data_IF_803979074902
#
_entry.id   IF_803979074902
#
_cell.length_a   1.000
_cell.length_b   1.000
_cell.length_c   1.000
_cell.angle_alpha   90.00
_cell.angle_beta   90.00
_cell.angle_gamma   90.00
#
_symmetry.space_group_name_H-M   'P 1'
#
loop_
_entity.id
_entity.type
_entity.pdbx_description
1 polymer ?
#
# COMPACT_ATOMS: atom_id res chain seq x y z
N UNK A 1 19.25 18.21 -11.14
CA UNK A 1 18.50 18.40 -12.88
C UNK A 1 17.01 18.09 -12.48
N UNK A 2 16.59 16.93 -12.04
CA UNK A 2 15.38 16.75 -11.46
C UNK A 2 15.41 16.07 -10.18
N UNK A 3 13.73 16.12 -9.62
CA UNK A 3 13.31 15.28 -8.20
C UNK A 3 12.16 14.29 -8.66
N UNK A 4 12.31 13.19 -7.50
CA UNK A 4 11.05 12.24 -7.41
C UNK A 4 10.66 12.45 -5.89
N UNK A 5 9.99 13.07 -5.47
CA UNK A 5 9.02 12.62 -4.22
C UNK A 5 7.81 11.74 -4.39
N UNK A 6 7.94 10.95 -3.41
CA UNK A 6 6.64 9.69 -3.51
C UNK A 6 5.85 9.72 -1.83
N UNK A 7 4.78 9.83 -1.95
CA UNK A 7 4.11 10.01 -0.71
C UNK A 7 2.59 8.99 -0.74
N UNK A 8 2.02 8.72 0.38
CA UNK A 8 0.67 8.49 0.36
C UNK A 8 -0.43 9.21 -0.34
N UNK A 9 -1.49 9.03 -0.32
CA UNK A 9 -2.47 9.76 -1.23
C UNK A 9 -3.14 11.05 -0.39
N UNK A 10 -3.14 10.62 1.46
CA UNK A 10 -3.34 11.58 2.09
C UNK A 10 -2.57 13.32 1.80
N UNK A 11 -1.53 13.10 1.32
CA UNK A 11 -0.75 14.55 1.08
C UNK A 11 -1.28 14.81 0.32
N UNK A 12 -2.24 14.90 -0.77
CA UNK A 12 -3.43 15.55 -1.69
C UNK A 12 -4.76 16.64 -0.65
N UNK A 13 -4.66 16.03 0.12
CA UNK A 13 -5.58 16.62 1.45
C UNK A 13 -5.32 16.96 2.93
N UNK A 14 -3.67 16.63 2.76
CA UNK A 14 -3.14 16.84 4.05
C UNK A 14 -3.49 18.75 4.90
N UNK A 15 -3.49 19.21 5.99
CA UNK A 15 -3.41 20.22 6.05
C UNK A 15 -2.38 20.57 6.68
N UNK A 16 -1.84 22.05 6.27
CA UNK A 16 -0.18 22.25 6.98
C UNK A 16 -0.33 22.11 8.24
N UNK A 17 -1.06 22.82 9.08
CA UNK A 17 -1.09 22.71 10.53
C UNK A 17 -2.61 21.99 10.65
N UNK A 18 -2.77 21.18 11.72
CA UNK A 18 -3.71 20.34 12.00
C UNK A 18 -4.71 21.18 13.48
N UNK A 19 -5.74 21.28 13.41
CA UNK A 19 -6.45 21.62 14.16
C UNK A 19 -7.76 20.31 14.43
N UNK A 20 -8.00 20.20 15.53
CA UNK A 20 -8.68 18.77 15.92
C UNK A 20 -10.28 19.28 15.85
N UNK A 21 -10.85 17.75 15.10
CA UNK A 21 -11.74 17.85 14.77
C UNK A 21 -13.17 18.47 15.82
N UNK A 22 -13.22 18.25 17.01
CA UNK A 22 -13.90 18.71 17.86
C UNK A 22 -13.47 20.14 18.32
N UNK A 23 -12.94 20.96 17.66
CA UNK A 23 -12.53 22.94 17.47
C UNK A 23 -12.44 22.93 15.99
N UNK A 24 -13.47 22.53 15.32
CA UNK A 24 -14.10 23.05 14.01
C UNK A 24 -15.59 22.62 14.09
N UNK A 25 -16.12 23.74 13.23
CA UNK A 25 -17.85 23.76 13.04
C UNK A 25 -18.41 25.09 13.86
N UNK A 26 -19.59 24.68 14.10
CA UNK A 26 -20.51 25.86 14.73
C UNK A 26 -19.73 26.03 16.17
N UNK A 27 -19.43 27.49 16.52
CA UNK A 27 -19.00 28.26 17.49
C UNK A 27 -17.49 28.14 17.78
N UNK A 28 -16.97 27.93 16.35
CA UNK A 28 -15.36 27.76 16.12
C UNK A 28 -14.86 28.58 15.36
N UNK A 29 -13.80 29.53 15.33
CA UNK A 29 -13.14 30.21 14.20
C UNK A 29 -13.03 29.49 13.06
N UNK A 30 -13.38 30.20 11.71
CA UNK A 30 -13.12 29.43 10.43
C UNK A 30 -11.82 29.12 10.24
N UNK A 31 -11.25 27.84 9.22
CA UNK A 31 -9.75 27.82 9.32
C UNK A 31 -9.26 28.12 8.74
N UNK A 32 -8.28 28.30 9.08
CA UNK A 32 -7.13 29.22 8.41
C UNK A 32 -6.71 29.17 6.94
N UNK A 33 -6.10 29.75 6.17
CA UNK A 33 -5.17 28.71 5.03
C UNK A 33 -4.37 27.35 4.71
N UNK A 34 -3.72 27.45 6.14
CA UNK A 34 -2.89 26.24 6.41
C UNK A 34 -3.73 25.18 7.40
N UNK A 35 -4.69 25.51 7.73
CA UNK A 35 -5.67 24.46 8.26
C UNK A 35 -6.68 24.00 7.37
N UNK A 36 -6.73 24.52 6.41
CA UNK A 36 -7.40 23.85 5.03
C UNK A 36 -6.83 22.56 4.95
N UNK A 37 -7.65 21.92 3.75
CA UNK A 37 -7.11 20.78 3.49
C UNK A 37 -6.58 21.07 1.64
N UNK A 38 -5.34 20.29 1.90
CA UNK A 38 -4.40 20.54 0.70
C UNK A 38 -3.51 21.57 1.00
N UNK A 39 -3.54 22.52 2.20
CA UNK A 39 -2.79 23.67 2.42
C UNK A 39 -1.08 22.74 2.19
N UNK A 40 -0.44 21.41 2.80
CA UNK A 40 0.62 20.89 2.95
C UNK A 40 1.31 20.64 1.84
N UNK A 41 0.29 20.63 0.33
CA UNK A 41 0.75 20.51 -0.75
C UNK A 41 1.38 21.69 -1.04
N UNK A 42 0.32 22.31 -1.11
CA UNK A 42 0.26 23.68 -2.07
C UNK A 42 1.53 24.35 -1.52
N UNK A 43 2.05 24.52 0.20
CA UNK A 43 3.76 24.95 0.97
C UNK A 43 4.63 23.93 0.53
N UNK A 44 4.51 22.80 0.22
CA UNK A 44 5.47 21.99 -0.59
C UNK A 44 5.47 22.48 -2.26
N UNK A 45 5.01 22.59 -2.95
CA UNK A 45 5.09 23.19 -4.48
C UNK A 45 5.33 24.27 -4.21
N UNK A 46 5.35 24.79 -3.42
CA UNK A 46 6.17 26.76 -3.05
C UNK A 46 7.54 26.78 -3.27
N UNK A 47 8.00 25.36 -2.64
CA UNK A 47 9.37 25.22 -3.13
C UNK A 47 9.97 24.77 -3.94
N UNK A 48 9.47 24.68 -4.79
CA UNK A 48 10.20 24.20 -6.16
C UNK A 48 9.87 25.06 -7.31
N UNK A 49 9.97 26.29 -7.04
CA UNK A 49 9.84 27.65 -8.01
C UNK A 49 10.50 27.62 -9.14
N UNK A 50 11.80 26.97 -9.05
CA UNK A 50 12.82 26.56 -10.06
C UNK A 50 12.18 25.06 -11.38
N UNK A 51 11.36 24.48 -10.98
CA UNK A 51 10.92 23.26 -11.65
C UNK A 51 9.50 23.35 -12.10
N UNK A 52 9.32 22.61 -13.27
CA UNK A 52 8.09 22.59 -13.91
C UNK A 52 7.81 21.39 -13.38
N UNK A 53 6.49 21.05 -12.33
CA UNK A 53 6.23 19.97 -11.49
C UNK A 53 4.86 19.44 -12.36
N UNK A 54 5.00 18.04 -12.22
CA UNK A 54 4.43 17.00 -12.94
C UNK A 54 3.48 16.12 -11.81
N UNK A 55 2.61 16.17 -11.26
CA UNK A 55 1.76 15.04 -9.89
C UNK A 55 1.08 14.12 -10.20
N UNK A 56 0.99 12.98 -9.88
CA UNK A 56 0.28 12.00 -9.82
C UNK A 56 0.02 10.83 -9.49
N UNK A 57 -1.30 10.56 -9.21
CA UNK A 57 -1.67 9.25 -8.10
C UNK A 57 -1.59 8.09 -9.23
N UNK A 58 -0.88 7.20 -8.36
CA UNK A 58 -0.77 5.64 -9.09
C UNK A 58 -0.63 4.67 -8.87
N UNK A 59 -1.68 4.15 -9.07
CA UNK A 59 -1.41 2.53 -8.77
C UNK A 59 -1.17 1.32 -9.05
N UNK A 60 0.44 1.00 -8.52
CA UNK A 60 0.91 -0.30 -8.83
C UNK A 60 0.70 -1.26 -9.81
N UNK A 61 -0.66 -1.61 -9.06
CA UNK A 61 -0.79 -2.76 -10.23
C UNK A 61 -1.28 -2.43 -11.87
N UNK A 62 -1.61 -1.22 -11.95
CA UNK A 62 -1.57 -0.55 -13.16
C UNK A 62 -0.16 -0.75 -13.76
N UNK A 63 0.58 -1.15 -13.43
CA UNK A 63 2.45 -1.22 -14.09
C UNK A 63 2.59 -2.62 -13.96
N UNK A 64 1.74 -3.37 -13.65
CA UNK A 64 2.26 -5.63 -13.47
C UNK A 64 2.92 -5.50 -12.31
N UNK A 65 2.59 -4.88 -11.44
CA UNK A 65 3.02 -5.59 -9.92
C UNK A 65 1.45 -5.67 -8.89
N UNK A 66 1.92 -7.14 -8.35
CA UNK A 66 0.77 -8.00 -7.65
C UNK A 66 -0.06 -7.02 -6.47
N UNK A 67 0.11 -5.75 -6.43
CA UNK A 67 -0.06 -4.82 -5.46
C UNK A 67 -1.36 -3.97 -5.64
N UNK A 68 -2.06 -3.66 -5.10
CA UNK A 68 -3.27 -2.48 -5.18
C UNK A 68 -2.79 -1.72 -3.91
N UNK A 69 -1.50 -0.86 -4.20
CA UNK A 69 -1.03 0.12 -3.94
C UNK A 69 -1.02 1.75 -4.49
N UNK A 70 -1.73 2.42 -4.30
CA UNK A 70 -1.56 4.05 -4.37
C UNK A 70 -1.04 4.93 -4.09
N UNK A 71 -0.27 5.60 -4.43
CA UNK A 71 1.06 6.41 -4.15
C UNK A 71 1.00 8.09 -4.99
N UNK A 72 1.19 9.06 -4.47
CA UNK A 72 1.39 10.48 -5.21
C UNK A 72 3.08 10.41 -5.37
N UNK A 73 3.28 10.33 -6.80
CA UNK A 73 4.36 10.71 -7.16
C UNK A 73 4.40 12.13 -7.53
N UNK A 74 5.61 13.21 -7.23
CA UNK A 74 5.82 14.29 -7.69
C UNK A 74 7.23 14.26 -8.23
N UNK A 75 7.22 14.51 -9.45
CA UNK A 75 8.35 14.57 -10.02
C UNK A 75 8.69 15.95 -10.79
N UNK A 76 9.66 16.83 -10.42
CA UNK A 76 9.82 18.16 -10.99
C UNK A 76 11.06 18.41 -11.91
N UNK A 77 11.22 19.05 -13.02
CA UNK A 77 12.09 18.82 -14.06
C UNK A 77 12.76 20.43 -14.06
N UNK A 78 13.87 21.00 -13.36
CA UNK A 78 14.43 21.95 -13.57
C UNK A 78 14.05 22.87 -14.77
N UNK A 79 13.19 24.49 -14.18
CA UNK A 79 13.27 24.85 -16.17
C UNK A 79 14.20 25.42 -16.95
N UNK A 80 15.54 25.31 -16.37
CA UNK A 80 16.19 25.57 -17.24
C UNK A 80 16.87 24.54 -18.64
N UNK A 81 16.31 23.56 -18.20
CA UNK A 81 16.28 22.28 -19.31
C UNK A 81 14.89 22.31 -20.31
N UNK A 82 13.71 23.01 -20.11
CA UNK A 82 13.20 23.20 -20.76
C UNK A 82 12.28 22.45 -20.96
N UNK A 83 12.36 21.05 -20.30
CA UNK A 83 10.91 20.15 -20.54
C UNK A 83 10.22 19.74 -19.72
N UNK A 84 9.41 19.17 -19.44
CA UNK A 84 8.18 18.50 -18.45
C UNK A 84 8.29 17.25 -18.74
N UNK A 85 7.75 16.76 -17.56
CA UNK A 85 8.10 14.97 -17.21
C UNK A 85 6.24 14.77 -17.10
N UNK A 86 6.15 13.44 -18.23
CA UNK A 86 5.26 13.12 -18.34
C UNK A 86 5.20 11.54 -17.99
N UNK A 87 4.11 11.25 -16.75
CA UNK A 87 4.13 9.68 -16.37
C UNK A 87 4.06 8.70 -17.63
N UNK A 88 4.56 7.38 -17.19
CA UNK A 88 4.65 6.55 -17.74
C UNK A 88 3.40 5.71 -18.33
N UNK A 89 3.01 4.98 -19.53
CA UNK A 89 1.40 4.60 -19.93
C UNK A 89 1.23 3.66 -18.93
N UNK A 90 0.06 3.44 -18.37
CA UNK A 90 -0.25 2.27 -17.77
C UNK A 90 -0.20 0.97 -18.67
N UNK A 91 0.15 -0.30 -18.47
CA UNK A 91 0.51 -1.80 -18.82
C UNK A 91 -0.58 -2.32 -18.61
N UNK A 92 -1.11 -2.19 -17.65
CA UNK A 92 -2.55 -3.20 -17.09
C UNK A 92 -3.18 -2.24 -16.29
N UNK A 93 -4.62 -3.02 -16.21
CA UNK A 93 -5.71 -2.70 -16.02
C UNK A 93 -6.73 -3.74 -15.00
N UNK A 94 -7.64 -4.02 -14.48
CA UNK A 94 -8.47 -4.48 -13.46
C UNK A 94 -8.76 -5.68 -14.42
N UNK A 95 -9.46 -5.49 -15.80
CA UNK A 95 -10.32 -6.38 -16.68
C UNK A 95 -8.75 -7.15 -17.73
N UNK A 96 -8.04 -6.15 -18.10
CA UNK A 96 -7.34 -6.83 -19.51
C UNK A 96 -8.19 -5.66 -20.00
N UNK A 97 -7.60 -5.48 -21.36
CA UNK A 97 -8.25 -4.43 -22.55
C UNK A 97 -7.32 -5.04 -23.95
N UNK A 98 -7.41 -5.21 -25.00
CA UNK A 98 -7.04 -5.49 -26.42
C UNK A 98 -5.46 -4.44 -26.13
N UNK A 99 -5.24 -3.79 -25.29
CA UNK A 99 -3.79 -2.57 -25.23
C UNK A 99 -3.38 -2.51 -23.91
N UNK A 100 -4.34 -3.33 -22.88
CA UNK A 100 -3.53 -3.51 -21.35
C UNK A 100 -3.95 -4.72 -20.99
N UNK A 101 -2.78 -5.30 -20.43
CA UNK A 101 -2.69 -6.82 -19.69
C UNK A 101 -3.49 -6.97 -18.06
N UNK A 102 -4.42 -7.36 -17.78
CA UNK A 102 -4.92 -8.02 -17.19
C UNK A 102 -3.73 -7.83 -15.69
N UNK A 103 -4.67 -6.97 -14.18
CA UNK A 103 -3.62 -7.31 -13.04
C UNK A 103 -2.96 -8.32 -12.63
N UNK A 104 -2.04 -8.38 -12.51
CA UNK A 104 -1.15 -9.80 -11.81
C UNK A 104 -1.84 -10.33 -10.61
N UNK A 105 -2.43 -11.55 -10.48
CA UNK A 105 -2.94 -12.21 -9.74
C UNK A 105 -2.19 -12.28 -8.32
N UNK A 106 -2.05 -12.17 -7.14
CA UNK A 106 -1.57 -12.58 -5.51
C UNK A 106 -0.96 -14.27 -5.94
N UNK A 107 -1.97 -15.02 -6.62
CA UNK A 107 -1.22 -16.43 -6.78
C UNK A 107 0.11 -16.67 -8.12
N UNK A 108 0.15 -15.83 -8.63
CA UNK A 108 1.06 -16.44 -9.48
C UNK A 108 2.11 -15.74 -9.28
N UNK A 109 2.85 -14.79 -7.92
CA UNK A 109 3.58 -14.36 -7.68
C UNK A 109 4.18 -15.39 -6.32
N UNK A 110 2.92 -15.75 -5.46
CA UNK A 110 3.10 -17.28 -4.61
C UNK A 110 3.54 -18.06 -5.18
N UNK A 111 3.17 -18.41 -6.29
CA UNK A 111 3.68 -19.64 -6.80
C UNK A 111 4.94 -19.72 -7.40
N UNK A 112 5.06 -18.92 -7.88
CA UNK A 112 6.88 -18.60 -8.03
C UNK A 112 7.52 -18.83 -6.69
N UNK A 113 7.37 -18.26 -5.96
CA UNK A 113 7.96 -18.43 -4.44
C UNK A 113 7.72 -20.26 -4.10
N UNK A 114 6.61 -20.48 -3.95
CA UNK A 114 6.18 -22.29 -3.48
C UNK A 114 7.66 -22.90 -4.01
N UNK A 115 8.29 -22.64 -4.94
CA UNK A 115 9.40 -23.82 -5.45
C UNK A 115 10.88 -23.21 -4.93
N UNK A 116 11.07 -22.65 -4.69
CA UNK A 116 12.11 -22.02 -4.10
C UNK A 116 12.82 -21.63 -2.81
N UNK A 117 11.94 -21.22 -2.05
CA UNK A 117 11.88 -20.93 -0.72
C UNK A 117 11.34 -22.46 0.50
N UNK A 118 12.76 -22.52 0.93
CA UNK A 118 12.73 -23.65 1.88
C UNK A 118 12.08 -23.29 3.32
N UNK A 119 11.86 -22.37 3.65
CA UNK A 119 11.40 -22.03 4.82
C UNK A 119 10.97 -20.66 4.85
N UNK A 120 9.74 -20.38 5.44
CA UNK A 120 9.09 -18.97 5.28
C UNK A 120 9.31 -17.87 6.61
N UNK A 121 9.95 -16.92 6.61
CA UNK A 121 10.33 -16.10 7.91
C UNK A 121 9.01 -14.99 8.32
N UNK A 122 7.93 -15.38 9.57
CA UNK A 122 7.00 -15.01 9.54
C UNK A 122 6.62 -14.62 11.23
N UNK A 123 6.15 -13.34 11.20
CA UNK A 123 5.61 -13.50 12.56
C UNK A 123 3.97 -14.08 12.80
N UNK A 124 4.45 -14.37 14.04
CA UNK A 124 3.20 -15.38 14.38
C UNK A 124 1.93 -14.71 14.91
N UNK A 125 0.58 -15.09 14.86
CA UNK A 125 -0.35 -15.24 15.53
C UNK A 125 -0.39 -15.55 16.92
N UNK A 126 -1.00 -14.48 17.77
CA UNK A 126 -1.04 -15.18 19.04
C UNK A 126 -2.11 -16.25 19.14
N UNK A 127 -1.89 -17.24 19.67
CA UNK A 127 -2.76 -18.46 20.11
C UNK A 127 -4.60 -18.51 19.89
N UNK A 128 -4.93 -16.96 20.45
CA UNK A 128 -6.05 -16.89 20.40
C UNK A 128 -6.61 -16.30 18.83
N UNK A 129 -5.74 -15.21 18.11
CA UNK A 129 -6.42 -14.79 17.05
C UNK A 129 -6.06 -16.09 16.21
N UNK A 130 -5.30 -17.27 16.65
CA UNK A 130 -5.10 -18.09 15.25
C UNK A 130 -6.42 -19.02 15.21
N UNK A 131 -6.95 -19.09 16.78
CA UNK A 131 -8.05 -20.14 16.35
C UNK A 131 -9.43 -19.49 15.71
N UNK A 132 -9.14 -17.78 15.48
CA UNK A 132 -10.73 -17.44 14.75
C UNK A 132 -10.03 -17.27 13.29
N UNK A 133 -9.12 -17.34 12.89
CA UNK A 133 -7.99 -17.25 11.99
C UNK A 133 -8.45 -18.42 11.14
N UNK A 134 -8.53 -19.82 11.77
CA UNK A 134 -8.77 -21.26 11.73
C UNK A 134 -10.03 -21.08 11.03
N UNK A 135 -11.02 -20.80 11.20
CA UNK A 135 -12.90 -20.66 10.69
C UNK A 135 -12.71 -20.05 9.89
N UNK A 136 -11.84 -18.93 9.42
CA UNK A 136 -11.83 -18.04 8.41
C UNK A 136 -12.10 -19.11 6.34
N UNK A 137 -12.47 -18.89 6.00
CA UNK A 137 -12.69 -19.64 4.56
C UNK A 137 -10.91 -19.10 4.10
N UNK A 138 -10.33 -20.16 3.58
CA UNK A 138 -9.45 -19.86 2.63
C UNK A 138 -9.59 -19.01 0.97
N UNK A 139 -8.66 -18.34 0.70
CA UNK A 139 -8.96 -17.71 -0.83
C UNK A 139 -9.71 -16.52 -0.75
N UNK A 140 -9.68 -15.52 0.75
CA UNK A 140 -10.39 -14.54 0.97
C UNK A 140 -11.33 -14.04 2.08
N UNK A 141 -11.84 -14.50 3.02
CA UNK A 141 -12.80 -14.78 3.80
C UNK A 141 -12.22 -13.31 5.00
N UNK A 142 -12.77 -13.60 5.81
CA UNK A 142 -12.40 -12.21 6.38
C UNK A 142 -13.73 -12.34 8.01
N UNK A 143 -13.85 -10.98 9.02
CA UNK A 143 -14.71 -11.21 10.10
C UNK A 143 -15.93 -11.60 9.62
N UNK A 144 -16.28 -11.52 8.97
CA UNK A 144 -18.07 -11.67 8.74
C UNK A 144 -17.95 -13.15 8.25
N UNK A 145 -17.01 -14.39 8.34
CA UNK A 145 -17.65 -15.42 7.85
C UNK A 145 -16.90 -16.22 9.35
N UNK A 146 -17.12 -15.52 10.40
CA UNK A 146 -17.31 -16.16 11.67
C UNK A 146 -18.47 -16.41 12.33
N UNK A 147 -18.46 -17.47 12.97
CA UNK A 147 -20.22 -17.81 13.43
C UNK A 147 -20.05 -16.92 14.45
N UNK A 148 -21.54 -17.05 14.47
CA UNK A 148 -22.75 -15.42 14.79
C UNK A 148 -22.45 -15.62 16.84
N UNK A 149 -22.01 -16.81 17.17
CA UNK A 149 -21.77 -16.67 18.60
C UNK A 149 -20.64 -16.45 18.71
N UNK A 150 -19.33 -16.61 18.05
CA UNK A 150 -18.01 -15.67 18.24
C UNK A 150 -17.94 -14.83 18.00
N UNK A 151 -18.19 -14.11 16.83
CA UNK A 151 -18.06 -12.96 16.17
C UNK A 151 -17.89 -11.60 17.25
N UNK A 152 -18.43 -11.20 18.13
CA UNK A 152 -18.50 -10.53 18.90
C UNK A 152 -17.66 -10.58 19.96
N UNK A 153 -17.36 -11.68 20.73
CA UNK A 153 -15.92 -11.65 21.09
C UNK A 153 -14.43 -11.70 20.48
N UNK A 154 -14.51 -12.44 19.01
CA UNK A 154 -13.37 -12.24 17.98
C UNK A 154 -13.15 -10.76 17.97
N UNK A 155 -14.36 -9.78 17.39
CA UNK A 155 -14.05 -8.38 17.36
C UNK A 155 -13.84 -7.87 18.39
N UNK A 156 -14.23 -7.86 19.55
CA UNK A 156 -14.37 -6.99 20.70
C UNK A 156 -15.06 -5.65 20.39
N UNK A 157 -14.54 -4.64 20.89
CA UNK A 157 -14.77 -3.43 20.68
C UNK A 157 -14.87 -2.92 19.34
N UNK A 158 -14.39 -3.08 18.57
CA UNK A 158 -14.19 -3.51 17.03
C UNK A 158 -15.81 -3.79 16.33
N UNK A 159 -16.38 -4.81 17.07
CA UNK A 159 -17.86 -5.21 16.55
C UNK A 159 -18.65 -3.47 16.78
N UNK A 160 -18.65 -3.05 17.59
CA UNK A 160 -20.09 -2.16 17.42
C UNK A 160 -19.43 -0.86 16.78
N UNK A 161 -17.84 -0.83 16.26
CA UNK A 161 -17.49 0.70 16.18
C UNK A 161 -17.86 0.91 14.07
N UNK A 162 -17.82 2.19 14.08
CA UNK A 162 -18.14 2.36 13.34
C UNK A 162 -16.80 2.17 11.83
N UNK A 163 -17.23 2.34 11.09
CA UNK A 163 -16.15 2.48 9.71
C UNK A 163 -15.79 1.46 9.36
N UNK A 164 -15.03 1.27 8.37
CA UNK A 164 -14.14 -0.10 7.23
C UNK A 164 -13.71 -1.28 7.99
N UNK A 165 -14.36 -2.29 8.37
CA UNK A 165 -13.71 -3.27 8.99
C UNK A 165 -13.05 -4.56 7.97
N UNK A 166 -13.40 -4.44 6.64
CA UNK A 166 -12.73 -5.76 6.13
C UNK A 166 -11.14 -6.52 6.32
N UNK A 167 -10.42 -5.51 7.28
CA UNK A 167 -9.11 -5.59 7.31
C UNK A 167 -9.33 -6.87 8.05
N UNK A 168 -10.27 -7.12 9.31
CA UNK A 168 -10.24 -7.62 10.15
C UNK A 168 -10.11 -9.13 10.24
N UNK A 169 -9.51 -9.89 10.66
CA UNK A 169 -9.22 -10.90 10.46
C UNK A 169 -9.20 -11.88 8.86
N UNK A 170 -8.73 -10.61 8.07
CA UNK A 170 -8.92 -10.90 6.69
C UNK A 170 -7.82 -12.30 6.19
N UNK A 171 -7.74 -12.98 5.36
CA UNK A 171 -7.35 -13.63 4.25
C UNK A 171 -7.20 -13.25 3.18
N UNK A 172 -6.53 -13.12 2.04
CA UNK A 172 -5.71 -11.97 1.05
C UNK A 172 -6.59 -13.42 0.06
N UNK A 173 -7.36 -12.60 -0.95
CA UNK A 173 -7.81 -13.29 -1.93
C UNK A 173 -6.30 -13.63 -3.00
N UNK A 174 -6.48 -14.94 -3.65
CA UNK A 174 -5.31 -15.43 -3.96
C UNK A 174 -5.90 -14.95 -6.05
N UNK A 175 -7.10 -14.87 -6.24
CA UNK A 175 -7.02 -14.17 -7.86
C UNK A 175 -7.33 -12.85 -7.84
N UNK A 176 -6.48 -11.94 -6.90
CA UNK A 176 -6.60 -10.24 -7.23
C UNK A 176 -5.53 -9.86 -6.87
N UNK A 177 -4.85 -8.71 -6.92
CA UNK A 177 -3.45 -8.11 -6.43
C UNK A 177 -4.10 -8.23 -5.05
N UNK A 178 -2.51 -8.22 -4.01
CA UNK A 178 -2.61 -8.13 -2.81
C UNK A 178 -3.11 -6.33 -2.46
N UNK A 179 -3.93 -6.45 -1.43
CA UNK A 179 -3.57 -4.92 -0.91
C UNK A 179 -2.32 -4.28 -0.46
N UNK A 180 -2.58 -2.75 -0.42
CA UNK A 180 -1.13 -2.22 -0.02
C UNK A 180 -0.39 -3.22 1.40
N UNK A 181 0.89 -3.42 1.38
CA UNK A 181 1.75 -4.47 1.98
C UNK A 181 1.84 -2.75 3.08
N UNK A 182 1.58 -3.88 4.37
CA UNK A 182 1.82 -2.65 5.89
C UNK A 182 3.25 -2.73 5.91
N UNK A 183 3.64 -2.39 7.21
CA UNK A 183 4.50 -2.29 7.94
C UNK A 183 4.62 -3.57 8.96
N UNK A 184 3.57 -4.02 9.45
CA UNK A 184 2.91 -5.05 9.97
C UNK A 184 2.22 -6.17 9.20
N UNK A 185 2.00 -7.26 9.15
CA UNK A 185 1.05 -8.13 8.95
C UNK A 185 -0.21 -8.56 9.38
N UNK A 186 0.13 -8.38 10.78
CA UNK A 186 -0.73 -8.75 11.97
C UNK A 186 -1.51 -7.75 12.56
N UNK A 187 -1.58 -6.79 12.15
CA UNK A 187 -2.55 -5.29 12.09
C UNK A 187 -3.96 -5.96 12.42
N UNK A 188 -4.59 -5.73 13.71
CA UNK A 188 -6.12 -6.05 13.45
C UNK A 188 -6.91 -5.42 12.32
N UNK A 189 -6.94 -4.06 12.07
CA UNK A 189 -7.85 -3.40 11.42
C UNK A 189 -7.30 -3.47 9.99
N UNK A 190 -5.95 -4.75 9.56
CA UNK A 190 -5.44 -4.47 8.09
C UNK A 190 -4.69 -5.76 8.06
N UNK A 191 -5.23 -7.00 8.83
CA UNK A 191 -4.63 -7.69 8.52
C UNK A 191 -4.39 -8.73 6.94
N UNK A 192 -2.84 -8.86 6.86
CA UNK A 192 -2.66 -9.63 5.49
C UNK A 192 -2.24 -11.54 6.17
N UNK A 193 -3.12 -11.84 6.36
CA UNK A 193 -3.19 -13.61 6.06
C UNK A 193 -3.06 -14.26 4.47
N UNK A 194 -2.26 -15.03 5.07
CA UNK A 194 -1.42 -15.81 3.38
C UNK A 194 -3.44 -16.72 2.72
N UNK A 195 -3.42 -16.83 2.09
CA UNK A 195 -4.96 -16.74 1.10
C UNK A 195 -5.29 -18.04 1.82
N UNK A 196 -4.38 -19.42 1.67
CA UNK A 196 -4.50 -20.69 2.52
C UNK A 196 -4.10 -21.16 3.26
N UNK A 197 -3.03 -20.79 3.84
CA UNK A 197 -2.19 -21.46 5.39
C UNK A 197 -2.50 -20.37 6.59
N UNK A 198 -2.54 -20.47 8.01
CA UNK A 198 -3.35 -20.64 8.90
C UNK A 198 -1.98 -19.57 9.74
N UNK A 199 -1.75 -18.42 8.67
CA UNK A 199 -0.46 -17.62 9.28
C UNK A 199 -0.37 -16.21 8.40
N UNK A 200 0.04 -14.78 8.98
CA UNK A 200 0.09 -13.75 8.08
C UNK A 200 1.56 -13.77 6.79
N UNK A 201 0.99 -13.16 6.08
CA UNK A 201 2.24 -12.97 4.93
C UNK A 201 3.65 -13.41 5.42
N UNK A 202 4.66 -14.10 4.76
CA UNK A 202 5.84 -13.90 5.47
C UNK A 202 7.03 -12.50 4.52
N UNK A 203 8.02 -13.10 5.06
CA UNK A 203 8.65 -11.92 4.71
C UNK A 203 9.17 -11.86 3.30
N UNK A 204 9.55 -13.34 2.52
CA UNK A 204 10.02 -13.42 1.47
C UNK A 204 7.95 -13.32 0.40
N UNK A 205 7.42 -13.61 0.59
CA UNK A 205 6.23 -12.89 0.00
C UNK A 205 5.93 -12.16 0.09
N UNK A 206 6.38 -11.46 1.38
CA UNK A 206 6.61 -9.36 1.29
C UNK A 206 7.29 -9.11 -0.11
N UNK A 207 8.71 -9.44 -0.04
CA UNK A 207 9.61 -9.15 -1.00
C UNK A 207 8.95 -9.43 -2.56
N UNK A 208 8.57 -10.35 -2.85
CA UNK A 208 8.12 -10.88 -4.23
C UNK A 208 7.25 -9.74 -4.66
N UNK A 209 6.11 -9.51 -3.80
CA UNK A 209 4.73 -9.16 -3.74
C UNK A 209 4.96 -7.55 -3.76
N UNK A 210 6.53 -6.95 -3.95
CA UNK A 210 7.24 -5.69 -4.34
C UNK A 210 7.82 -5.65 -5.36
N UNK A 211 7.93 -6.71 -5.50
CA UNK A 211 8.94 -7.31 -6.51
C UNK A 211 10.77 -6.94 -6.58
N UNK A 212 11.03 -6.97 -5.33
CA UNK A 212 12.23 -7.91 -5.23
C UNK A 212 12.28 -8.99 -5.58
N UNK A 213 13.94 -9.00 -5.96
CA UNK A 213 14.42 -10.60 -5.53
C UNK A 213 14.03 -11.28 -4.50
N UNK A 214 13.82 -12.37 -5.03
CA UNK A 214 13.39 -13.48 -3.50
C UNK A 214 14.92 -14.04 -2.43
N UNK A 215 16.07 -13.25 -3.40
CA UNK A 215 17.33 -13.69 -2.32
C UNK A 215 17.61 -12.26 -1.54
N UNK A 216 17.03 -11.22 -2.30
CA UNK A 216 16.94 -10.12 -1.54
C UNK A 216 17.28 -9.71 0.10
N UNK A 217 18.69 -9.46 0.94
CA UNK A 217 18.70 -9.33 1.95
C UNK A 217 18.14 -8.34 2.77
N UNK A 218 17.06 -8.41 4.17
CA UNK A 218 16.77 -7.06 4.34
C UNK A 218 17.53 -8.00 6.01
N UNK A 219 17.12 -6.88 6.90
CA UNK A 219 18.01 -7.40 8.13
C UNK A 219 17.76 -6.48 9.26
N UNK A 220 18.03 -7.10 10.48
CA UNK A 220 17.13 -6.16 11.69
C UNK A 220 16.32 -7.49 11.88
N UNK A 221 15.10 -7.41 13.14
CA UNK A 221 14.22 -7.94 13.86
C UNK A 221 13.02 -7.99 12.56
N UNK A 222 12.23 -9.05 12.60
CA UNK A 222 11.80 -9.74 11.77
C UNK A 222 10.31 -8.78 11.71
N UNK A 223 10.27 -7.35 12.58
CA UNK A 223 9.58 -6.29 12.56
C UNK A 223 9.92 -4.96 11.84
N UNK A 224 11.33 -5.10 12.06
CA UNK A 224 11.92 -4.15 10.65
C UNK A 224 12.15 -4.73 9.48
N UNK A 225 12.43 -6.16 8.80
CA UNK A 225 11.84 -6.38 7.66
C UNK A 225 10.69 -6.42 7.04
N UNK A 226 9.88 -6.63 7.63
CA UNK A 226 8.50 -5.73 7.37
C UNK A 226 7.82 -4.47 7.19
N UNK A 227 8.89 -4.08 8.14
CA UNK A 227 8.64 -2.32 8.02
C UNK A 227 9.42 -1.77 7.16
N UNK A 228 10.70 -2.52 6.47
CA UNK A 228 11.42 -1.45 5.58
C UNK A 228 10.75 -2.09 4.20
N UNK A 229 9.90 -3.15 4.00
CA UNK A 229 9.88 -3.44 2.65
C UNK A 229 8.55 -3.01 2.82
N UNK A 230 7.40 -2.95 3.55
CA UNK A 230 6.10 -2.07 3.75
C UNK A 230 6.31 -0.86 3.61
N UNK A 231 7.46 -0.31 3.76
CA UNK A 231 7.73 1.15 3.26
C UNK A 231 8.19 1.50 1.85
N UNK A 232 8.99 0.47 1.18
CA UNK A 232 9.64 0.33 0.04
C UNK A 232 8.40 0.75 -1.14
N UNK A 233 8.88 1.84 -1.62
CA UNK A 233 8.23 1.45 -3.35
C UNK A 233 8.32 0.01 -4.25
N UNK A 234 7.81 -0.09 -5.03
CA UNK A 234 7.53 -1.62 -5.93
C UNK A 234 9.02 -0.97 -6.66
N UNK A 235 10.13 -1.91 -6.75
CA UNK A 235 10.98 -2.22 -7.26
C UNK A 235 10.83 -2.00 -8.82
N UNK A 236 9.98 -2.26 -9.31
CA UNK A 236 9.47 -2.45 -10.63
C UNK A 236 8.90 -0.99 -11.65
N UNK A 237 7.80 -0.44 -10.37
CA UNK A 237 7.48 0.99 -10.52
C UNK A 237 8.47 1.79 -10.45
N UNK A 238 9.36 2.09 -9.66
CA UNK A 238 10.82 2.71 -8.85
C UNK A 238 11.71 2.56 -10.58
N UNK A 239 11.66 0.95 -11.04
CA UNK A 239 12.53 1.31 -12.38
C UNK A 239 11.64 2.23 -13.57
N UNK A 240 10.08 2.20 -13.47
CA UNK A 240 9.45 2.64 -14.95
C UNK A 240 9.28 3.85 -14.65
N UNK A 241 9.49 4.58 -13.51
CA UNK A 241 9.40 6.01 -13.22
C UNK A 241 10.79 7.12 -13.44
N UNK A 242 11.91 5.95 -12.61
CA UNK A 242 13.50 6.07 -12.99
C UNK A 242 14.10 6.56 -14.49
N UNK A 243 13.87 5.25 -15.54
CA UNK A 243 14.06 5.36 -16.52
C UNK A 243 13.34 6.37 -17.49
N UNK A 244 11.65 7.08 -16.95
CA UNK A 244 11.40 7.88 -17.68
C UNK A 244 12.00 9.37 -17.32
N UNK A 245 11.97 9.72 -16.19
CA UNK A 245 12.96 10.57 -15.64
C UNK A 245 14.24 10.76 -16.59
N UNK A 246 15.27 9.67 -16.18
CA UNK A 246 16.10 9.20 -16.34
C UNK A 246 16.48 9.77 -18.37
N UNK A 247 15.52 9.88 -19.32
CA UNK A 247 15.26 9.79 -21.01
C UNK A 247 15.16 11.35 -20.67
N UNK A 248 14.51 12.18 -20.14
CA UNK A 248 14.42 13.91 -19.94
C UNK A 248 15.69 14.50 -19.57
N UNK A 249 16.47 13.92 -18.80
CA UNK A 249 17.89 14.50 -18.28
C UNK A 249 18.95 14.54 -18.82
#
# INVERSE_FOLDING_TARGET
>A
KAFLLENVKGLLSAALKHRPLNERGEGFPPLDENEKPGSALKFLLSKFKDYNVTIETINAADYGIAQKRERVFIVGIRKDLNKKFEFPEKTHNKSGTLSKQKWIELKEVLNEISSEVKSHEYVNYSEERLKYMKLIPKGGGNWRDLPKDIVEVAMGGAYKSGGGKVGFFRRLKDYEPAPTLLTSPIQKSTNLGHPFEDRPLSIQEYLVIQGFPIDYKVFGTINDKYTQIGNAVPVKLAEIIGKAIFNII
#
